data_IF_447582420599
#
_entry.id   IF_447582420599
#
_cell.length_a   1.000
_cell.length_b   1.000
_cell.length_c   1.000
_cell.angle_alpha   90.00
_cell.angle_beta   90.00
_cell.angle_gamma   90.00
#
_symmetry.space_group_name_H-M   'P 1'
#
loop_
_entity.id
_entity.type
_entity.pdbx_description
1 polymer ?
#
# COMPACT_ATOMS: atom_id res chain seq x y z
N UNK A 1 -2.00 7.67 -16.44
CA UNK A 1 -1.17 8.27 -15.33
C UNK A 1 0.15 6.61 -15.18
N UNK A 2 -0.47 5.72 -14.85
CA UNK A 2 0.46 4.21 -14.96
C UNK A 2 1.31 3.86 -15.86
N UNK A 3 0.82 3.69 -16.83
CA UNK A 3 0.56 2.51 -18.05
C UNK A 3 1.89 2.59 -18.54
N UNK A 4 2.86 1.36 -18.83
CA UNK A 4 4.42 1.08 -18.75
C UNK A 4 5.41 1.28 -17.87
N UNK A 5 4.90 1.84 -16.88
CA UNK A 5 5.19 1.85 -15.19
C UNK A 5 5.06 0.38 -13.97
N UNK A 6 6.53 0.49 -13.40
CA UNK A 6 6.34 -0.51 -12.51
C UNK A 6 4.90 0.27 -10.91
N UNK A 7 4.59 -0.07 -10.46
CA UNK A 7 3.64 0.37 -9.79
C UNK A 7 3.99 -0.47 -8.16
N UNK A 8 4.69 0.80 -6.95
CA UNK A 8 4.33 0.35 -5.81
C UNK A 8 3.21 1.05 -5.15
N UNK A 9 1.97 0.26 -5.12
CA UNK A 9 0.84 0.82 -4.07
C UNK A 9 1.14 0.35 -2.51
N UNK A 10 0.69 1.21 -1.69
CA UNK A 10 1.36 1.30 -0.28
C UNK A 10 -0.04 1.80 0.26
N UNK A 11 -0.88 1.25 1.40
CA UNK A 11 -1.96 1.88 2.28
C UNK A 11 -0.80 2.43 3.35
N UNK A 12 -1.37 4.07 3.60
CA UNK A 12 -0.46 5.05 4.69
C UNK A 12 -0.99 5.63 5.56
N UNK A 13 -0.22 5.56 6.61
CA UNK A 13 -0.61 6.44 7.69
C UNK A 13 -0.07 7.49 8.15
N UNK A 14 -0.79 8.45 8.64
CA UNK A 14 0.26 9.97 9.03
C UNK A 14 0.45 9.85 10.68
N UNK A 15 -0.35 8.83 11.35
CA UNK A 15 0.24 8.79 12.65
C UNK A 15 0.60 6.66 13.08
N UNK A 16 1.79 6.18 13.22
CA UNK A 16 2.08 4.75 13.46
C UNK A 16 3.75 5.57 13.69
N UNK A 17 4.21 5.21 14.67
CA UNK A 17 5.60 4.86 15.12
C UNK A 17 6.68 4.55 14.29
N UNK A 18 6.36 3.76 12.84
CA UNK A 18 6.79 3.72 11.80
C UNK A 18 6.82 4.24 10.96
N UNK A 19 5.92 5.84 10.66
CA UNK A 19 5.24 6.06 9.75
C UNK A 19 6.67 7.04 9.07
N UNK A 20 7.87 7.75 9.98
CA UNK A 20 9.08 7.77 9.33
C UNK A 20 9.78 6.97 8.99
N UNK A 21 10.03 6.41 9.54
CA UNK A 21 10.41 5.45 8.61
C UNK A 21 10.22 4.66 7.25
N UNK A 22 9.07 4.30 7.29
CA UNK A 22 8.12 3.73 6.02
C UNK A 22 8.34 5.03 5.14
N UNK A 23 7.94 6.37 4.95
CA UNK A 23 8.05 7.38 4.37
C UNK A 23 9.51 7.74 3.90
N UNK A 24 10.34 7.28 4.68
CA UNK A 24 11.93 7.54 3.97
C UNK A 24 12.59 6.36 3.19
N UNK A 25 12.26 5.65 3.41
CA UNK A 25 12.38 4.18 2.63
C UNK A 25 11.42 4.19 1.43
N UNK A 26 10.17 4.82 1.34
CA UNK A 26 9.29 4.78 0.12
C UNK A 26 10.32 6.26 -0.91
N UNK A 27 10.79 6.85 -0.02
CA UNK A 27 11.32 8.06 -0.96
C UNK A 27 12.59 7.41 -1.44
N UNK A 28 13.46 6.93 -0.61
CA UNK A 28 14.32 6.45 -1.24
C UNK A 28 14.48 5.45 -2.03
N UNK A 29 13.82 4.31 -2.61
CA UNK A 29 13.12 4.25 -3.23
C UNK A 29 12.77 4.75 -4.23
N UNK A 30 12.18 5.83 -4.58
CA UNK A 30 11.70 6.45 -5.25
C UNK A 30 12.79 7.31 -5.78
N UNK A 31 13.54 7.94 -5.19
CA UNK A 31 14.96 8.39 -5.88
C UNK A 31 15.86 8.05 -6.19
N UNK A 32 15.48 6.40 -6.12
CA UNK A 32 16.53 5.63 -6.70
C UNK A 32 16.35 5.10 -7.89
N UNK A 33 14.82 4.39 -8.37
CA UNK A 33 14.03 3.96 -9.55
C UNK A 33 12.92 4.64 -9.80
N UNK A 34 13.00 6.43 -9.75
CA UNK A 34 12.10 6.69 -10.26
C UNK A 34 12.48 7.00 -11.98
N UNK A 35 13.79 7.52 -12.31
CA UNK A 35 14.29 7.27 -13.56
C UNK A 35 13.85 6.17 -14.43
N UNK A 36 13.71 5.19 -13.90
CA UNK A 36 14.14 3.78 -14.30
C UNK A 36 12.26 2.87 -14.59
N UNK A 37 11.68 4.14 -14.20
CA UNK A 37 10.03 3.98 -14.50
C UNK A 37 9.17 3.55 -13.07
N UNK A 38 9.56 3.66 -12.24
CA UNK A 38 9.10 3.11 -11.05
C UNK A 38 7.96 4.35 -10.65
N UNK A 39 6.71 4.28 -10.02
CA UNK A 39 5.98 5.02 -9.47
C UNK A 39 5.41 4.71 -7.99
N UNK A 40 5.15 5.61 -7.35
CA UNK A 40 4.32 5.35 -5.97
C UNK A 40 3.30 5.81 -5.87
N UNK A 41 2.16 5.00 -5.75
CA UNK A 41 1.06 5.31 -5.12
C UNK A 41 0.36 4.99 -3.94
N UNK A 42 0.61 6.31 -3.35
CA UNK A 42 0.06 5.74 -1.49
C UNK A 42 -1.06 6.59 -1.25
N UNK A 43 -1.99 5.72 -0.24
CA UNK A 43 -3.82 5.67 -0.30
C UNK A 43 -3.37 5.73 1.30
N UNK A 44 -3.99 6.93 1.44
CA UNK A 44 -4.53 7.13 3.12
C UNK A 44 -5.39 5.96 3.47
N UNK A 45 -5.73 5.32 4.87
CA UNK A 45 -6.33 4.63 5.50
C UNK A 45 -6.52 4.67 6.93
N UNK A 46 -7.91 4.51 6.82
CA UNK A 46 -8.53 4.85 8.33
C UNK A 46 -8.85 3.55 9.20
N UNK A 47 -8.63 2.40 8.85
CA UNK A 47 -9.11 1.33 9.56
C UNK A 47 -8.30 1.00 10.21
N UNK A 48 -6.91 2.22 10.68
CA UNK A 48 -5.77 1.56 11.72
C UNK A 48 -5.19 2.56 11.98
N UNK A 49 -5.41 2.46 13.90
CA UNK A 49 -5.00 3.61 14.42
C UNK A 49 -5.33 5.43 14.31
N UNK A 50 -6.61 5.21 14.24
CA UNK A 50 -7.35 6.20 14.62
C UNK A 50 -6.86 7.85 14.00
N UNK A 51 -6.70 7.90 12.86
CA UNK A 51 -6.65 9.50 12.21
C UNK A 51 -7.49 10.32 11.90
N UNK A 52 -7.19 11.47 12.26
CA UNK A 52 -7.88 12.98 11.34
C UNK A 52 -8.29 12.65 10.37
N UNK A 53 -10.02 12.84 10.01
CA UNK A 53 -10.38 12.72 8.78
C UNK A 53 -9.98 13.52 7.81
N UNK A 54 -8.81 14.58 7.53
CA UNK A 54 -8.29 15.53 6.97
C UNK A 54 -8.12 15.29 5.35
N UNK A 55 -8.10 13.82 4.87
CA UNK A 55 -8.17 13.41 3.57
C UNK A 55 -9.66 12.42 2.95
N UNK A 56 -9.41 12.21 1.50
CA UNK A 56 -10.41 11.10 1.40
C UNK A 56 -9.28 9.82 1.15
N UNK A 57 -9.71 9.04 2.24
CA UNK A 57 -9.21 8.08 2.87
C UNK A 57 -9.97 6.51 2.41
N UNK A 58 -9.14 5.42 1.83
CA UNK A 58 -9.76 4.29 1.51
C UNK A 58 -9.97 3.15 2.66
N UNK A 59 -10.87 2.31 2.43
CA UNK A 59 -11.44 1.65 3.27
C UNK A 59 -10.53 0.08 2.38
N UNK A 60 -9.59 -0.38 2.98
CA UNK A 60 -8.80 -1.99 2.63
C UNK A 60 -9.45 -2.92 2.53
N UNK A 61 -10.84 -3.02 3.71
CA UNK A 61 -10.89 -4.12 4.46
C UNK A 61 -11.94 -4.07 4.55
N UNK A 62 -12.95 -5.26 4.59
CA UNK A 62 -14.64 -5.18 4.94
C UNK A 62 -15.28 -4.52 3.87
N UNK A 63 -16.95 -4.85 4.12
CA UNK A 63 -18.36 -4.41 2.81
C UNK A 63 -17.82 -3.36 2.17
N UNK A 64 -16.92 -2.05 2.48
CA UNK A 64 -17.11 -1.08 1.64
C UNK A 64 -15.82 -0.70 1.21
N UNK A 65 -14.63 -2.16 0.94
CA UNK A 65 -13.52 -1.38 1.30
C UNK A 65 -13.48 -1.32 -0.69
N UNK A 66 -12.64 -0.49 -1.23
CA UNK A 66 -12.58 -0.17 -2.18
C UNK A 66 -11.68 -1.12 -3.32
N UNK A 67 -12.48 -1.29 -4.52
CA UNK A 67 -12.24 -2.29 -5.52
C UNK A 67 -10.89 -2.81 -5.89
N UNK A 68 -10.10 -1.53 -5.73
CA UNK A 68 -8.42 -1.57 -6.13
C UNK A 68 -8.12 -2.75 -5.27
N UNK A 69 -8.20 -2.51 -3.41
CA UNK A 69 -8.15 -3.34 -2.84
C UNK A 69 -8.23 -4.76 -2.41
N UNK A 70 -9.95 -5.23 -3.22
CA UNK A 70 -10.16 -6.12 -3.56
C UNK A 70 -9.32 -7.04 -4.47
N UNK A 71 -9.39 -6.44 -5.64
CA UNK A 71 -8.45 -7.04 -6.28
C UNK A 71 -6.95 -7.16 -6.35
N UNK A 72 -6.34 -6.60 -5.54
CA UNK A 72 -4.96 -6.49 -5.00
C UNK A 72 -4.81 -7.41 -3.87
N UNK A 73 -5.80 -7.81 -3.08
CA UNK A 73 -5.66 -8.80 -1.98
C UNK A 73 -6.39 -10.56 -2.83
N UNK A 74 -7.01 -10.23 -3.83
CA UNK A 74 -7.27 -11.61 -4.58
C UNK A 74 -6.14 -12.01 -5.38
N UNK A 75 -5.24 -11.46 -6.24
CA UNK A 75 -4.14 -11.66 -6.85
C UNK A 75 -2.91 -11.95 -5.97
N UNK A 76 -2.92 -11.77 -4.74
CA UNK A 76 -1.77 -11.78 -3.45
C UNK A 76 -2.20 -12.33 -2.41
N UNK A 77 -2.90 -12.90 -1.88
CA UNK A 77 -3.67 -14.03 -1.25
C UNK A 77 -2.96 -14.72 -0.53
N UNK A 78 -3.11 -14.91 0.50
CA UNK A 78 -2.56 -16.15 1.48
C UNK A 78 -3.50 -17.10 1.79
N UNK A 79 -3.12 -18.66 2.13
CA UNK A 79 -4.23 -19.25 2.68
C UNK A 79 -4.79 -19.86 3.68
N UNK A 80 -4.62 -18.38 4.42
CA UNK A 80 -5.09 -18.14 5.38
C UNK A 80 -6.17 -16.64 5.10
N UNK A 81 -6.71 -16.36 4.65
CA UNK A 81 -7.54 -14.85 3.85
C UNK A 81 -6.09 -14.07 3.93
N UNK A 82 -6.96 -12.99 2.79
CA UNK A 82 -6.02 -12.20 2.50
C UNK A 82 -6.31 -10.34 2.88
N UNK A 83 -6.92 -10.61 4.02
CA UNK A 83 -6.59 -9.17 4.59
C UNK A 83 -5.84 -8.43 4.98
N UNK A 84 -6.04 -7.28 4.41
CA UNK A 84 -4.88 -6.29 4.97
C UNK A 84 -4.59 -6.01 6.76
N UNK A 85 -3.79 -6.82 7.20
CA UNK A 85 -3.74 -6.73 8.79
C UNK A 85 -2.81 -5.19 9.57
N UNK A 86 -2.50 -4.47 8.28
CA UNK A 86 -1.65 -3.55 9.05
C UNK A 86 -1.60 -2.22 7.92
N UNK A 87 -1.33 -1.22 8.62
CA UNK A 87 -0.78 -0.22 7.97
C UNK A 87 0.85 -0.30 6.84
N UNK A 88 0.85 0.54 5.78
CA UNK A 88 2.33 0.38 4.73
C UNK A 88 2.45 -1.20 4.48
N UNK A 89 0.87 -2.15 4.01
CA UNK A 89 1.37 -3.02 3.10
C UNK A 89 1.45 -2.93 2.20
N UNK A 90 2.35 -3.51 0.92
CA UNK A 90 2.68 -2.87 -0.35
C UNK A 90 2.32 -4.07 -1.37
N UNK A 91 1.82 -3.83 -2.36
CA UNK A 91 1.85 -4.65 -3.46
C UNK A 91 2.58 -3.80 -4.48
N UNK A 92 3.31 -4.11 -5.21
CA UNK A 92 4.26 -4.36 -6.90
C UNK A 92 3.38 -4.70 -7.72
N UNK A 93 3.28 -3.97 -8.75
CA UNK A 93 2.56 -4.11 -10.07
C UNK A 93 3.28 -3.75 -11.23
N UNK A 94 3.49 -4.89 -11.80
CA UNK A 94 4.56 -4.62 -13.04
C UNK A 94 3.77 -3.94 -14.70
N UNK A 95 4.49 -3.79 -15.29
CA UNK A 95 4.82 -2.31 -16.33
C UNK A 95 3.01 -2.99 -17.26
N UNK A 96 2.50 -4.31 -17.06
CA UNK A 96 1.40 -5.11 -17.84
C UNK A 96 0.30 -5.04 -16.96
N UNK A 97 0.51 -4.20 -15.24
CA UNK A 97 -0.51 -4.17 -14.49
C UNK A 97 -0.89 -5.21 -13.83
N UNK A 98 0.22 -6.60 -14.14
CA UNK A 98 0.10 -7.75 -12.98
C UNK A 98 0.62 -7.53 -11.63
N UNK A 99 -0.16 -7.93 -10.72
CA UNK A 99 0.17 -8.02 -9.32
C UNK A 99 1.25 -9.18 -9.09
N UNK A 100 2.67 -8.63 -8.69
CA UNK A 100 3.75 -9.78 -8.82
C UNK A 100 3.66 -10.05 -7.34
N UNK A 101 3.82 -9.30 -6.85
CA UNK A 101 4.10 -9.59 -4.67
C UNK A 101 3.04 -8.56 -4.06
N UNK A 102 3.18 -8.86 -2.67
CA UNK A 102 2.59 -8.24 -1.77
C UNK A 102 3.76 -8.63 -0.52
N UNK A 103 3.82 -7.21 -0.05
CA UNK A 103 4.72 -7.37 1.42
C UNK A 103 4.11 -6.65 2.37
N UNK A 104 4.38 -7.05 3.76
CA UNK A 104 3.33 -7.04 4.99
C UNK A 104 4.36 -6.31 6.08
N UNK A 105 3.74 -5.57 6.89
CA UNK A 105 4.53 -4.89 7.87
C UNK A 105 3.86 -5.78 8.82
N UNK A 106 4.97 -7.07 9.45
CA UNK A 106 4.49 -8.05 10.34
C UNK A 106 4.28 -7.83 11.98
N UNK A 107 4.64 -6.36 12.10
CA UNK A 107 4.59 -5.77 13.14
C UNK A 107 3.62 -4.83 13.16
N UNK A 108 2.85 -4.78 13.91
CA UNK A 108 2.03 -3.59 14.50
C UNK A 108 2.57 -2.74 14.63
N UNK A 109 2.52 -1.57 14.63
CA UNK A 109 2.54 -0.46 15.71
C UNK A 109 1.85 -0.08 16.21
N UNK A 110 2.97 0.09 18.03
CA UNK A 110 2.25 0.10 19.12
C UNK A 110 3.11 1.47 19.55
#
# INVERSE_FOLDING_TARGET
LFRGKVVLIVNVASECGLTNTNYNQLKQLYDKYSSRGLAIAAFPCNQFGGQPDLYAKVDVNGPTEHPLYAFLKEQQGGTLGDDIKWNFTKFLVDRNGQVVSRFINAFPCF
#
